data_IF_021458622719
#
_entry.id   IF_021458622719
#
_cell.length_a   1.000
_cell.length_b   1.000
_cell.length_c   1.000
_cell.angle_alpha   90.00
_cell.angle_beta   90.00
_cell.angle_gamma   90.00
#
_symmetry.space_group_name_H-M   'P 1'
#
loop_
_entity.id
_entity.type
_entity.pdbx_description
1 polymer ?
#
# COMPACT_ATOMS: atom_id res chain seq x y z
N UNK A 1 13.75 -28.92 -18.51
CA UNK A 1 14.15 -26.70 -18.92
C UNK A 1 14.11 -26.96 -19.94
N UNK A 2 14.97 -27.39 -21.03
CA UNK A 2 15.13 -27.20 -22.59
C UNK A 2 13.55 -27.85 -22.90
N UNK A 3 13.17 -28.17 -23.20
CA UNK A 3 12.17 -29.14 -23.68
C UNK A 3 10.81 -27.89 -23.22
N UNK A 4 10.62 -27.58 -21.64
CA UNK A 4 9.56 -26.60 -21.86
C UNK A 4 10.21 -25.32 -22.57
N UNK A 5 11.21 -24.62 -22.73
CA UNK A 5 11.70 -23.67 -23.55
C UNK A 5 11.26 -23.80 -24.97
N UNK A 6 11.82 -24.70 -25.47
CA UNK A 6 11.13 -25.28 -26.82
C UNK A 6 9.90 -25.17 -27.55
N UNK A 7 9.18 -26.34 -26.31
CA UNK A 7 7.23 -25.60 -26.19
C UNK A 7 7.09 -24.47 -26.73
N UNK A 8 7.28 -23.43 -25.96
CA UNK A 8 7.09 -21.77 -25.61
C UNK A 8 7.48 -21.54 -26.62
N UNK A 9 8.48 -22.08 -27.62
CA UNK A 9 9.27 -21.19 -28.71
C UNK A 9 8.84 -21.83 -29.67
N UNK A 10 8.33 -22.72 -29.29
CA UNK A 10 7.59 -23.25 -31.06
C UNK A 10 6.12 -22.92 -31.08
N UNK A 11 5.53 -23.05 -29.59
CA UNK A 11 3.98 -22.28 -30.10
C UNK A 11 4.08 -20.78 -30.13
N UNK A 12 5.47 -20.47 -30.02
CA UNK A 12 5.07 -18.33 -30.30
C UNK A 12 5.88 -18.38 -31.62
N UNK A 13 6.18 -19.10 -32.41
CA UNK A 13 6.55 -18.77 -34.09
C UNK A 13 5.89 -18.56 -34.79
N UNK A 14 4.34 -18.79 -34.43
CA UNK A 14 3.18 -18.32 -35.60
C UNK A 14 1.79 -17.79 -34.50
N UNK A 15 1.26 -16.95 -35.22
CA UNK A 15 -0.75 -17.40 -34.27
C UNK A 15 -1.00 -18.15 -34.72
N UNK A 16 -2.23 -18.73 -33.33
CA UNK A 16 -3.02 -19.52 -33.45
C UNK A 16 -4.52 -19.27 -33.00
N UNK A 17 -5.20 -18.36 -34.13
CA UNK A 17 -6.32 -17.61 -34.10
C UNK A 17 -6.81 -18.75 -34.09
N UNK A 18 -7.22 -19.82 -35.21
CA UNK A 18 -7.65 -20.82 -35.42
C UNK A 18 -7.85 -22.09 -34.63
N UNK A 19 -6.64 -22.26 -33.43
CA UNK A 19 -6.98 -23.06 -32.97
C UNK A 19 -7.77 -23.26 -31.81
N UNK A 20 -8.32 -24.53 -30.88
CA UNK A 20 -8.90 -24.44 -29.53
C UNK A 20 -8.10 -23.86 -28.18
N UNK A 21 -6.81 -23.49 -28.60
CA UNK A 21 -5.94 -23.47 -27.17
C UNK A 21 -5.98 -21.93 -26.38
N UNK A 22 -6.91 -21.14 -27.10
CA UNK A 22 -7.59 -20.44 -26.07
C UNK A 22 -8.65 -20.81 -24.74
N UNK A 23 -8.92 -21.93 -25.32
CA UNK A 23 -9.50 -22.40 -23.97
C UNK A 23 -9.17 -22.86 -22.75
N UNK A 24 -7.50 -22.95 -23.18
CA UNK A 24 -6.93 -23.46 -22.13
C UNK A 24 -6.66 -22.79 -20.63
N UNK A 25 -6.73 -23.31 -19.73
CA UNK A 25 -6.95 -22.65 -18.47
C UNK A 25 -5.54 -22.18 -17.69
N UNK A 26 -4.10 -23.35 -18.11
CA UNK A 26 -2.93 -23.32 -17.23
C UNK A 26 -2.25 -23.47 -18.64
N UNK A 27 -1.50 -22.00 -18.71
CA UNK A 27 0.20 -21.76 -19.60
C UNK A 27 0.88 -21.70 -18.84
N UNK A 28 2.10 -22.09 -19.59
CA UNK A 28 3.28 -22.38 -19.03
C UNK A 28 4.28 -20.74 -19.60
N UNK A 29 4.96 -19.95 -18.82
CA UNK A 29 5.36 -18.84 -19.02
C UNK A 29 7.30 -19.43 -19.48
N UNK A 30 7.52 -18.76 -20.08
CA UNK A 30 9.54 -19.00 -20.26
C UNK A 30 9.57 -17.55 -19.53
N UNK A 31 9.13 -16.40 -20.21
CA UNK A 31 9.20 -15.28 -19.60
C UNK A 31 8.16 -14.27 -19.72
N UNK A 32 7.90 -12.98 -19.29
CA UNK A 32 7.02 -12.26 -19.57
C UNK A 32 6.79 -11.57 -21.20
N UNK A 33 4.99 -12.13 -21.95
CA UNK A 33 5.08 -11.83 -22.91
C UNK A 33 5.10 -13.38 -24.15
N UNK A 34 5.75 -14.44 -23.74
CA UNK A 34 6.40 -15.90 -23.74
C UNK A 34 5.65 -16.87 -23.22
N UNK A 35 4.87 -17.69 -23.66
CA UNK A 35 3.54 -18.31 -22.98
C UNK A 35 3.10 -19.74 -23.98
N UNK A 36 3.14 -20.60 -23.69
CA UNK A 36 2.12 -21.66 -24.31
C UNK A 36 0.91 -22.69 -23.27
N UNK A 37 -0.05 -22.68 -23.74
CA UNK A 37 -1.41 -23.35 -23.56
C UNK A 37 -0.60 -24.52 -23.01
N UNK A 38 -1.05 -25.81 -21.46
CA UNK A 38 -0.75 -26.89 -21.25
C UNK A 38 -0.48 -27.88 -22.36
N UNK A 39 -2.06 -27.44 -22.96
CA UNK A 39 -2.32 -28.76 -24.01
C UNK A 39 -1.69 -28.97 -24.93
N UNK A 40 -1.12 -27.70 -25.57
CA UNK A 40 0.02 -27.85 -26.45
C UNK A 40 1.31 -28.51 -26.03
N UNK A 41 1.66 -28.36 -24.99
CA UNK A 41 2.98 -28.75 -24.36
C UNK A 41 2.89 -30.11 -24.18
N UNK A 42 1.55 -30.91 -23.26
CA UNK A 42 1.45 -32.17 -23.31
C UNK A 42 1.57 -33.43 -24.69
N UNK A 43 0.52 -32.67 -25.75
CA UNK A 43 0.38 -33.02 -27.04
C UNK A 43 1.78 -32.68 -27.88
N UNK A 44 2.59 -31.96 -27.80
CA UNK A 44 3.60 -31.46 -28.94
C UNK A 44 5.00 -31.76 -28.34
N UNK A 45 5.33 -31.62 -27.06
CA UNK A 45 6.61 -31.88 -26.53
C UNK A 45 6.58 -33.41 -25.97
N UNK A 46 7.55 -34.11 -26.66
CA UNK A 46 7.68 -35.57 -25.75
C UNK A 46 8.62 -35.24 -25.04
N UNK A 47 7.91 -35.94 -23.85
CA UNK A 47 8.33 -36.33 -22.31
C UNK A 47 7.92 -34.89 -21.73
N UNK A 48 7.31 -34.03 -22.05
CA UNK A 48 6.46 -32.91 -21.28
C UNK A 48 5.78 -33.63 -20.14
N UNK A 49 6.06 -33.21 -18.65
CA UNK A 49 5.14 -33.58 -17.77
C UNK A 49 5.51 -32.20 -16.58
N UNK A 50 4.35 -31.47 -16.42
CA UNK A 50 4.26 -30.73 -15.58
C UNK A 50 4.54 -31.03 -14.27
N UNK A 51 4.16 -32.25 -13.27
CA UNK A 51 5.01 -32.35 -11.79
C UNK A 51 6.41 -32.32 -12.19
N UNK A 52 6.86 -32.56 -12.87
CA UNK A 52 8.58 -32.34 -13.34
C UNK A 52 9.00 -30.98 -12.98
N UNK A 53 8.12 -30.22 -13.21
CA UNK A 53 8.27 -28.31 -13.10
C UNK A 53 8.17 -28.12 -11.81
N UNK A 54 6.96 -28.62 -11.26
CA UNK A 54 6.92 -28.23 -9.93
C UNK A 54 7.91 -28.92 -8.88
N UNK A 55 8.73 -29.98 -9.39
CA UNK A 55 9.75 -30.74 -8.38
C UNK A 55 10.84 -29.60 -8.95
N UNK A 56 10.63 -29.08 -10.35
CA UNK A 56 11.86 -28.22 -10.45
C UNK A 56 11.77 -26.69 -9.73
N UNK A 57 11.18 -26.17 -8.97
CA UNK A 57 10.42 -24.91 -8.29
C UNK A 57 9.66 -24.12 -9.50
N UNK A 58 8.86 -24.47 -10.31
CA UNK A 58 8.06 -23.52 -10.58
C UNK A 58 6.95 -23.59 -9.86
N UNK A 59 6.42 -22.77 -10.34
CA UNK A 59 4.62 -22.40 -9.35
C UNK A 59 3.70 -22.27 -10.55
N UNK A 60 2.11 -22.35 -10.06
CA UNK A 60 1.03 -21.77 -10.10
C UNK A 60 1.09 -19.92 -9.52
N UNK A 61 0.68 -19.14 -10.51
CA UNK A 61 0.21 -17.90 -10.13
C UNK A 61 -1.34 -17.79 -11.21
N UNK A 62 -2.39 -17.22 -10.09
CA UNK A 62 -3.79 -17.12 -11.00
C UNK A 62 -3.37 -15.91 -11.60
N UNK A 63 -3.83 -15.77 -12.81
CA UNK A 63 -3.82 -14.53 -13.39
C UNK A 63 -4.70 -13.03 -13.30
N UNK A 64 -5.51 -13.59 -12.33
CA UNK A 64 -6.86 -12.63 -11.84
C UNK A 64 -6.05 -11.90 -10.48
N UNK A 65 -5.18 -13.02 -9.73
CA UNK A 65 -4.24 -11.78 -8.71
C UNK A 65 -3.06 -11.43 -8.88
N UNK A 66 -2.17 -11.55 -10.26
CA UNK A 66 -1.11 -11.48 -9.88
C UNK A 66 -0.98 -10.42 -11.15
N UNK A 67 -2.02 -10.10 -12.07
CA UNK A 67 -2.79 -8.73 -13.26
C UNK A 67 -1.48 -8.85 -13.78
N UNK A 68 -1.16 -9.95 -14.37
CA UNK A 68 -0.18 -9.99 -15.44
C UNK A 68 -0.76 -9.36 -17.14
N UNK A 69 -0.13 -7.83 -17.31
CA UNK A 69 -0.84 -7.16 -18.81
C UNK A 69 -0.44 -7.88 -19.79
N UNK A 70 0.88 -8.22 -19.48
CA UNK A 70 1.86 -8.85 -20.71
C UNK A 70 1.10 -10.08 -21.22
N UNK A 71 0.85 -10.77 -20.10
CA UNK A 71 -0.59 -12.41 -20.60
C UNK A 71 -1.17 -12.12 -21.71
N UNK A 72 -2.17 -10.95 -21.00
CA UNK A 72 -3.49 -10.19 -21.73
C UNK A 72 -3.08 -9.96 -23.31
N UNK A 73 -2.17 -8.77 -23.37
CA UNK A 73 -1.62 -8.77 -25.02
C UNK A 73 -1.25 -9.88 -25.30
N UNK A 74 -0.42 -10.50 -25.01
CA UNK A 74 0.23 -11.87 -25.57
C UNK A 74 -0.73 -12.98 -26.29
N UNK A 75 -2.46 -12.84 -25.27
CA UNK A 75 -3.59 -14.06 -25.86
C UNK A 75 -3.99 -13.14 -26.81
N UNK A 76 -4.29 -11.81 -27.24
CA UNK A 76 -5.27 -11.41 -27.76
C UNK A 76 -4.04 -11.43 -29.17
N UNK A 77 -2.64 -11.06 -28.93
CA UNK A 77 -2.02 -11.62 -30.19
C UNK A 77 -1.94 -12.56 -30.76
N UNK A 78 -2.20 -13.63 -29.90
CA UNK A 78 -1.49 -15.51 -30.24
C UNK A 78 -3.02 -15.60 -30.33
N UNK A 79 -4.26 -15.42 -30.36
CA UNK A 79 -5.38 -16.16 -30.49
C UNK A 79 -6.23 -15.24 -31.14
N UNK A 80 -6.10 -13.86 -31.79
CA UNK A 80 -6.87 -12.39 -32.55
C UNK A 80 -7.85 -12.68 -31.84
N UNK A 81 -7.71 -12.72 -30.54
CA UNK A 81 -9.11 -12.13 -29.28
C UNK A 81 -9.10 -11.62 -28.45
N UNK A 82 -9.97 -10.86 -27.76
CA UNK A 82 -9.46 -10.53 -26.62
C UNK A 82 -10.37 -11.63 -25.13
N UNK A 83 -9.61 -12.29 -24.09
CA UNK A 83 -9.84 -12.65 -22.99
C UNK A 83 -11.16 -12.25 -23.02
N UNK A 84 -11.65 -13.24 -22.17
CA UNK A 84 -13.17 -13.07 -21.40
C UNK A 84 -12.88 -12.70 -19.74
N UNK A 85 -13.54 -12.37 -19.46
CA UNK A 85 -12.94 -12.00 -17.51
C UNK A 85 -13.83 -12.83 -16.81
N UNK A 86 -14.43 -13.57 -17.24
CA UNK A 86 -14.60 -14.78 -16.69
C UNK A 86 -14.02 -15.93 -16.83
N UNK A 87 -13.11 -15.94 -18.25
CA UNK A 87 -12.23 -16.83 -18.08
C UNK A 87 -10.66 -16.45 -17.38
N UNK A 88 -10.35 -15.47 -17.86
CA UNK A 88 -9.30 -14.76 -16.76
C UNK A 88 -9.15 -15.17 -15.34
N UNK A 89 -10.32 -15.40 -14.49
CA UNK A 89 -10.41 -15.94 -13.21
C UNK A 89 -9.93 -17.50 -12.91
N UNK A 90 -10.17 -17.82 -13.95
CA UNK A 90 -9.58 -19.69 -14.37
C UNK A 90 -8.40 -19.46 -14.60
N UNK A 91 -7.82 -18.80 -15.07
CA UNK A 91 -6.39 -19.35 -16.32
C UNK A 91 -5.34 -19.32 -14.76
N UNK A 92 -4.56 -19.65 -15.11
CA UNK A 92 -2.95 -20.27 -13.93
C UNK A 92 -1.98 -20.01 -15.26
N UNK A 93 -1.03 -19.30 -14.66
CA UNK A 93 0.32 -19.43 -15.52
C UNK A 93 1.48 -20.25 -14.56
N UNK A 94 1.81 -20.91 -15.07
CA UNK A 94 3.18 -21.94 -14.71
C UNK A 94 4.51 -21.19 -14.63
N UNK A 95 5.39 -21.18 -13.99
CA UNK A 95 6.21 -20.00 -14.04
C UNK A 95 7.53 -20.36 -12.74
N UNK A 96 8.60 -20.17 -13.04
CA UNK A 96 9.89 -20.05 -12.41
C UNK A 96 9.95 -18.95 -11.88
N UNK A 97 9.60 -18.61 -10.18
CA UNK A 97 10.53 -16.86 -9.77
C UNK A 97 11.64 -16.99 -9.85
N UNK A 98 12.01 -15.39 -9.48
CA UNK A 98 13.42 -15.28 -10.04
C UNK A 98 13.49 -14.95 -8.51
N UNK A 99 14.16 -16.36 -7.43
CA UNK A 99 14.41 -16.28 -6.17
C UNK A 99 15.65 -15.42 -5.64
N UNK A 100 16.56 -14.81 -6.67
CA UNK A 100 17.64 -13.75 -6.66
C UNK A 100 17.05 -12.72 -6.13
N UNK A 101 16.20 -12.12 -7.20
CA UNK A 101 15.65 -11.35 -7.18
C UNK A 101 15.16 -10.49 -6.07
N UNK A 102 14.21 -11.82 -5.74
CA UNK A 102 13.49 -12.35 -4.30
C UNK A 102 14.42 -11.70 -3.26
N UNK A 103 15.40 -12.83 -3.18
CA UNK A 103 16.19 -12.37 -1.55
C UNK A 103 17.23 -10.99 -1.81
N UNK A 104 17.03 -10.79 -2.99
CA UNK A 104 17.93 -9.13 -2.72
C UNK A 104 17.08 -8.09 -2.44
N UNK A 105 15.82 -7.80 -2.72
CA UNK A 105 14.82 -7.15 -1.94
C UNK A 105 14.13 -7.27 -0.93
N UNK A 106 14.02 -8.84 -0.44
CA UNK A 106 14.17 -9.08 1.16
C UNK A 106 15.28 -8.83 1.80
N UNK A 107 16.76 -8.51 1.44
CA UNK A 107 17.95 -8.07 2.07
C UNK A 107 17.80 -6.12 2.16
N UNK A 108 17.12 -5.85 0.74
CA UNK A 108 17.10 -4.55 0.83
C UNK A 108 15.58 -3.69 1.89
N UNK A 109 14.52 -4.52 1.83
CA UNK A 109 13.55 -4.08 3.01
C UNK A 109 14.31 -4.65 4.40
N UNK A 110 15.06 -5.70 4.44
CA UNK A 110 15.68 -5.47 6.09
C UNK A 110 16.37 -4.62 6.30
N UNK A 111 17.16 -3.73 5.69
CA UNK A 111 17.80 -2.80 5.48
C UNK A 111 17.64 -1.60 5.88
N UNK A 112 16.38 -1.55 5.03
CA UNK A 112 15.33 -0.36 5.28
C UNK A 112 15.30 -0.29 6.73
N UNK A 113 14.49 -1.40 6.75
CA UNK A 113 13.57 -1.50 8.23
C UNK A 113 14.60 -0.92 9.97
N UNK A 114 16.03 -1.95 9.50
CA UNK A 114 17.18 -1.46 10.16
C UNK A 114 17.31 -0.32 10.08
N UNK A 115 17.35 0.47 9.42
CA UNK A 115 17.79 2.01 9.42
C UNK A 115 16.52 2.64 10.09
N UNK A 116 15.38 2.45 9.51
CA UNK A 116 13.79 3.02 10.41
C UNK A 116 13.72 2.67 11.85
N UNK A 117 14.61 1.17 12.16
CA UNK A 117 14.56 1.05 13.90
C UNK A 117 15.18 1.76 14.31
N UNK A 118 17.06 2.39 14.03
CA UNK A 118 17.52 2.60 14.41
C UNK A 118 17.78 4.16 14.45
N UNK A 119 16.89 4.98 14.19
CA UNK A 119 16.14 6.08 13.83
C UNK A 119 14.78 6.71 14.61
N UNK A 120 14.79 5.19 15.36
CA UNK A 120 13.59 5.18 16.41
C UNK A 120 12.20 5.83 15.56
N UNK A 121 12.01 4.59 14.76
CA UNK A 121 10.70 5.37 13.88
C UNK A 121 9.98 4.18 14.03
N UNK A 122 10.39 2.64 13.83
CA UNK A 122 9.15 1.57 13.62
C UNK A 122 9.38 0.70 15.48
N UNK A 123 8.57 0.65 16.22
CA UNK A 123 8.76 0.09 17.06
C UNK A 123 7.23 -0.61 17.30
N UNK A 124 7.34 -2.30 17.26
CA UNK A 124 6.45 -3.08 18.35
C UNK A 124 5.22 -3.52 17.26
N UNK A 125 6.05 -4.32 16.76
CA UNK A 125 5.15 -4.89 14.79
C UNK A 125 3.92 -3.97 14.50
N UNK A 126 3.43 -3.04 15.07
CA UNK A 126 2.75 -1.70 14.33
C UNK A 126 2.90 -1.47 12.55
N UNK A 127 1.47 -1.25 11.79
CA UNK A 127 1.94 -1.02 10.08
C UNK A 127 2.81 0.50 10.25
N UNK A 128 3.84 -0.23 9.23
CA UNK A 128 5.02 1.25 8.97
C UNK A 128 4.19 2.58 9.27
N UNK A 129 3.10 2.71 7.97
CA UNK A 129 2.42 3.60 7.82
C UNK A 129 2.03 4.97 8.97
N UNK A 130 1.43 3.56 9.78
CA UNK A 130 0.82 4.56 11.65
C UNK A 130 2.06 4.97 11.97
N UNK A 131 2.94 4.07 12.14
CA UNK A 131 4.83 4.37 13.17
C UNK A 131 5.13 5.66 11.87
N UNK A 132 5.21 5.53 10.98
CA UNK A 132 5.58 6.98 10.68
C UNK A 132 4.64 8.46 10.85
N UNK A 133 3.48 8.26 10.53
CA UNK A 133 2.50 9.44 10.93
C UNK A 133 3.00 9.63 11.64
N UNK A 134 3.08 8.58 12.83
CA UNK A 134 2.72 8.99 14.14
C UNK A 134 4.22 9.55 14.40
N UNK A 135 5.48 9.29 14.58
CA UNK A 135 6.97 9.94 14.03
C UNK A 135 7.03 11.32 13.50
N UNK A 136 6.54 11.70 12.26
CA UNK A 136 6.44 12.75 11.97
C UNK A 136 5.59 13.61 12.88
N UNK A 137 4.09 13.21 13.27
CA UNK A 137 3.38 14.23 14.34
C UNK A 137 4.28 14.44 15.76
N UNK A 138 5.08 13.34 15.70
CA UNK A 138 6.03 14.04 16.91
C UNK A 138 7.28 14.92 16.76
N UNK A 139 7.61 14.43 15.72
CA UNK A 139 8.86 15.43 14.51
C UNK A 139 8.66 17.09 14.41
N UNK A 140 7.15 17.11 14.09
CA UNK A 140 6.53 18.60 13.52
C UNK A 140 5.44 19.57 14.73
N UNK A 141 4.82 18.46 15.66
CA UNK A 141 4.73 19.87 16.67
C UNK A 141 5.25 18.61 17.94
N UNK A 142 6.53 18.55 18.00
CA UNK A 142 7.17 18.42 19.02
C UNK A 142 6.96 17.43 20.20
N UNK A 143 6.13 16.45 19.88
CA UNK A 143 5.35 15.99 21.16
C UNK A 143 6.20 14.89 22.08
N UNK A 144 6.00 14.94 23.23
CA UNK A 144 6.71 14.17 23.58
C UNK A 144 6.01 12.61 24.19
N UNK A 145 6.89 11.27 23.88
CA UNK A 145 6.41 10.18 23.60
C UNK A 145 6.59 9.49 25.19
N UNK A 146 5.20 9.35 26.07
CA UNK A 146 5.73 8.43 26.76
C UNK A 146 5.29 7.01 27.01
N UNK A 147 6.17 6.31 28.15
CA UNK A 147 5.40 4.67 27.65
C UNK A 147 3.91 4.46 28.92
N UNK A 148 2.65 4.11 28.11
CA UNK A 148 1.40 3.96 28.78
C UNK A 148 1.46 3.06 29.88
N UNK A 149 0.06 3.28 30.60
CA UNK A 149 -0.22 2.48 31.30
C UNK A 149 -1.08 1.20 30.99
N UNK A 150 -1.24 1.65 29.70
CA UNK A 150 -1.97 0.59 29.01
C UNK A 150 -0.74 -0.34 28.86
N UNK A 151 -1.61 -1.59 28.18
CA UNK A 151 -0.88 -2.25 27.42
C UNK A 151 -0.16 -2.48 26.25
N UNK A 152 -0.85 -1.03 25.35
CA UNK A 152 -0.15 -0.56 24.26
C UNK A 152 0.90 0.00 23.75
N UNK A 153 1.58 0.71 24.61
CA UNK A 153 2.97 0.66 24.48
C UNK A 153 3.58 2.33 24.92
N UNK A 154 3.09 3.57 24.45
CA UNK A 154 2.43 4.46 24.77
C UNK A 154 1.98 5.47 24.10
N UNK A 155 1.98 6.72 24.61
CA UNK A 155 1.08 7.96 24.40
C UNK A 155 1.47 9.48 23.96
N UNK A 156 0.95 10.39 23.51
CA UNK A 156 1.82 11.73 23.31
C UNK A 156 1.44 12.59 24.12
N UNK A 157 2.13 13.82 24.58
CA UNK A 157 2.10 14.31 25.03
C UNK A 157 2.56 15.67 24.38
N UNK A 158 2.03 17.32 24.93
CA UNK A 158 2.39 18.68 24.66
C UNK A 158 2.54 19.08 25.92
N UNK A 159 3.28 19.41 26.88
CA UNK A 159 3.26 19.53 27.91
C UNK A 159 2.69 18.55 28.93
N UNK A 160 2.06 18.68 29.64
CA UNK A 160 0.74 17.57 30.45
C UNK A 160 -0.02 17.04 30.03
N UNK A 161 -0.54 17.65 28.73
CA UNK A 161 -1.53 17.53 27.72
C UNK A 161 -1.67 16.23 26.77
N UNK A 162 -2.27 15.33 27.05
CA UNK A 162 -2.47 14.35 26.23
C UNK A 162 -2.53 14.70 24.78
N UNK A 163 -2.46 14.19 23.85
CA UNK A 163 -2.14 14.30 22.38
C UNK A 163 -3.11 13.01 21.61
N UNK A 164 -3.58 12.94 20.69
CA UNK A 164 -4.44 11.93 20.04
C UNK A 164 -3.76 11.87 18.75
N UNK A 165 -2.79 10.60 17.83
CA UNK A 165 -2.56 10.67 16.96
C UNK A 165 -3.13 9.86 15.83
N UNK A 166 -3.49 10.27 14.60
CA UNK A 166 -4.72 9.08 13.86
C UNK A 166 -4.17 9.57 12.57
N UNK A 167 -3.47 8.10 11.98
CA UNK A 167 -3.15 8.29 11.00
C UNK A 167 -3.82 7.55 9.66
N UNK A 168 -4.13 8.68 8.42
CA UNK A 168 -4.93 7.89 7.47
C UNK A 168 -3.91 7.43 6.19
N UNK A 169 -3.67 6.54 5.67
CA UNK A 169 -2.67 6.08 4.21
C UNK A 169 -3.58 5.75 2.92
N UNK A 170 -3.30 6.13 2.20
CA UNK A 170 -3.60 5.96 0.58
C UNK A 170 -4.01 7.67 0.04
N UNK A 171 -4.42 7.34 -1.31
CA UNK A 171 -4.24 8.46 -2.13
C UNK A 171 -5.31 9.72 -2.23
N UNK A 172 -6.63 9.05 -1.63
CA UNK A 172 -7.73 9.47 -1.20
C UNK A 172 -8.08 9.03 0.32
N UNK A 173 -8.85 9.74 0.30
CA UNK A 173 -9.78 9.49 2.04
C UNK A 173 -10.63 8.44 1.94
N UNK A 174 -10.99 7.66 3.07
CA UNK A 174 -12.90 6.45 2.73
C UNK A 174 -13.91 7.40 2.61
N UNK A 175 -14.49 6.71 1.95
CA UNK A 175 -16.14 7.54 1.74
C UNK A 175 -16.66 7.88 3.09
N UNK A 176 -16.48 6.91 4.09
CA UNK A 176 -16.61 7.14 5.50
C UNK A 176 -15.88 7.88 6.51
N UNK A 177 -14.93 8.27 6.03
CA UNK A 177 -13.86 8.95 6.72
C UNK A 177 -12.93 8.42 7.33
N UNK A 178 -12.67 9.43 8.46
CA UNK A 178 -11.31 8.92 9.13
C UNK A 178 -12.10 8.27 10.31
N UNK A 179 -11.64 7.29 10.88
CA UNK A 179 -11.93 6.73 12.25
C UNK A 179 -11.39 7.05 13.39
N UNK A 180 -11.87 7.73 14.35
CA UNK A 180 -11.73 8.03 15.63
C UNK A 180 -12.42 7.01 16.85
N UNK A 181 -11.43 6.46 17.85
CA UNK A 181 -12.04 5.97 18.80
C UNK A 181 -12.52 6.42 20.03
N UNK A 182 -13.75 6.66 20.40
CA UNK A 182 -13.96 7.48 21.80
C UNK A 182 -13.49 6.78 23.34
N UNK A 183 -12.53 7.33 23.70
CA UNK A 183 -12.33 6.20 25.33
C UNK A 183 -13.03 6.84 26.21
N UNK A 184 -13.59 5.81 26.85
CA UNK A 184 -14.92 6.01 27.85
C UNK A 184 -14.38 7.38 29.16
N UNK A 185 -12.77 7.30 29.30
CA UNK A 185 -12.51 8.21 30.49
C UNK A 185 -11.48 9.25 30.12
N UNK A 186 -11.23 9.41 29.00
CA UNK A 186 -9.89 10.45 28.68
C UNK A 186 -9.66 10.70 27.57
N UNK A 187 -10.15 11.93 26.94
CA UNK A 187 -10.00 12.77 25.94
C UNK A 187 -8.29 13.09 25.76
N UNK A 188 -8.25 12.89 24.54
CA UNK A 188 -6.37 13.93 24.69
C UNK A 188 -7.18 15.41 24.85
N UNK A 189 -6.43 16.51 24.76
CA UNK A 189 -7.00 17.82 24.70
C UNK A 189 -7.15 18.07 23.11
N UNK A 190 -6.16 17.47 22.24
CA UNK A 190 -5.88 17.79 20.73
C UNK A 190 -6.20 16.20 19.88
N UNK A 191 -6.61 16.28 18.95
CA UNK A 191 -6.29 14.82 18.23
C UNK A 191 -6.18 15.68 16.61
N UNK A 192 -4.63 15.00 16.18
CA UNK A 192 -3.97 15.13 14.99
C UNK A 192 -4.44 14.10 14.28
N UNK A 193 -4.68 14.57 13.08
CA UNK A 193 -4.62 13.45 11.43
C UNK A 193 -3.78 13.65 10.63
N UNK A 194 -2.98 13.08 10.33
CA UNK A 194 -1.62 12.99 9.51
C UNK A 194 -2.53 12.17 8.44
N UNK A 195 -2.57 12.59 7.35
CA UNK A 195 -2.76 11.91 6.11
C UNK A 195 -1.39 11.54 5.06
N UNK A 196 -1.24 10.45 5.06
CA UNK A 196 0.12 10.11 4.12
C UNK A 196 -0.59 9.37 2.76
N UNK A 197 0.13 9.78 1.93
CA UNK A 197 -0.01 9.20 0.87
C UNK A 197 0.39 7.67 0.44
N UNK A 198 0.77 7.02 -0.81
CA UNK A 198 1.44 5.95 -0.99
C UNK A 198 2.87 5.98 -0.69
N UNK A 199 3.21 6.65 -1.38
CA UNK A 199 5.03 6.94 -1.23
C UNK A 199 5.39 7.43 0.50
N UNK A 200 4.29 7.33 1.50
CA UNK A 200 4.67 7.23 2.52
C UNK A 200 5.34 9.05 3.03
N UNK A 201 4.53 9.68 1.83
CA UNK A 201 5.18 11.36 2.48
C UNK A 201 3.47 11.90 3.11
N UNK A 202 3.75 13.01 3.63
CA UNK A 202 1.98 13.70 4.22
C UNK A 202 1.32 14.45 3.06
N UNK A 203 0.48 13.73 2.93
CA UNK A 203 -0.71 14.17 1.77
C UNK A 203 -1.37 15.62 2.11
N UNK A 204 -1.41 15.19 4.01
CA UNK A 204 -2.03 16.10 4.12
C UNK A 204 -1.94 16.44 5.94
N UNK A 205 -2.55 17.61 6.31
CA UNK A 205 -2.68 17.40 8.43
C UNK A 205 -3.92 17.77 8.51
N UNK A 206 -4.60 17.26 9.38
CA UNK A 206 -5.55 17.85 10.45
C UNK A 206 -5.80 18.24 11.86
N UNK A 207 -5.96 19.27 12.78
CA UNK A 207 -5.39 19.15 14.04
C UNK A 207 -6.58 19.71 14.11
N UNK A 208 -7.29 18.77 15.22
CA UNK A 208 -9.17 19.25 15.74
C UNK A 208 -8.52 19.50 17.56
N UNK A 209 -9.02 20.38 17.95
CA UNK A 209 -9.48 20.53 18.88
C UNK A 209 -10.34 19.34 19.86
N UNK A 210 -10.42 18.56 20.62
CA UNK A 210 -11.35 17.77 21.61
C UNK A 210 -12.46 18.33 21.43
N UNK A 211 -12.58 19.61 21.84
CA UNK A 211 -13.83 20.22 22.31
C UNK A 211 -14.69 20.11 21.03
N UNK A 212 -14.28 20.55 19.67
CA UNK A 212 -15.04 20.56 18.45
C UNK A 212 -15.32 19.05 18.23
N UNK A 213 -14.68 17.83 18.39
CA UNK A 213 -14.77 16.86 18.39
C UNK A 213 -16.09 16.25 19.36
N UNK A 214 -15.70 16.62 20.53
CA UNK A 214 -17.22 16.25 21.63
C UNK A 214 -18.12 16.75 21.18
N UNK A 215 -18.65 18.35 20.80
CA UNK A 215 -19.67 18.53 20.63
C UNK A 215 -20.36 18.21 19.53
N UNK A 216 -19.16 18.11 18.46
CA UNK A 216 -20.04 18.03 17.23
C UNK A 216 -20.49 16.87 16.94
N UNK A 217 -19.95 15.52 17.91
CA UNK A 217 -20.25 13.93 17.64
C UNK A 217 -20.45 13.72 18.72
N UNK A 218 -20.88 14.51 20.20
CA UNK A 218 -21.73 13.76 21.27
C UNK A 218 -21.91 12.61 21.92
N UNK A 219 -23.55 12.59 20.58
CA UNK A 219 -24.46 11.87 20.16
C UNK A 219 -24.17 10.37 19.76
N UNK A 220 -22.58 10.75 19.05
CA UNK A 220 -22.00 9.32 18.34
C UNK A 220 -21.10 8.34 19.10
N UNK A 221 -21.46 6.87 19.10
CA UNK A 221 -21.41 6.02 19.84
C UNK A 221 -19.48 5.66 20.15
N UNK A 222 -18.80 4.46 20.11
CA UNK A 222 -17.60 4.69 20.56
C UNK A 222 -16.53 5.03 19.57
N UNK A 223 -17.56 4.88 18.55
CA UNK A 223 -16.64 4.99 17.15
C UNK A 223 -16.84 6.35 16.63
N UNK A 224 -16.03 7.13 16.07
CA UNK A 224 -16.80 8.73 15.66
C UNK A 224 -16.07 8.10 13.97
N UNK A 225 -16.18 8.59 12.80
CA UNK A 225 -16.24 8.56 11.77
C UNK A 225 -16.06 10.17 11.28
N UNK A 226 -14.95 10.92 10.85
CA UNK A 226 -14.98 12.12 10.44
C UNK A 226 -14.89 12.83 8.85
N UNK A 227 -15.66 13.26 8.24
CA UNK A 227 -15.50 13.14 7.14
C UNK A 227 -15.02 14.18 6.38
N UNK A 228 -14.08 14.25 5.69
CA UNK A 228 -13.00 15.49 5.06
C UNK A 228 -14.08 16.85 4.68
N UNK A 229 -15.26 16.36 3.94
CA UNK A 229 -16.24 17.92 4.54
C UNK A 229 -16.65 18.43 5.58
N UNK A 230 -16.78 17.68 6.17
CA UNK A 230 -17.19 18.33 7.72
C UNK A 230 -15.75 19.17 8.86
N UNK A 231 -14.31 18.92 8.39
CA UNK A 231 -13.25 18.57 8.96
C UNK A 231 -12.32 20.06 8.15
N UNK A 232 -13.46 20.18 6.71
CA UNK A 232 -11.90 20.67 5.83
C UNK A 232 -11.57 21.98 6.16
N UNK A 233 -12.01 22.91 7.04
CA UNK A 233 -11.68 23.81 7.58
C UNK A 233 -10.75 24.06 9.11
N UNK A 234 -10.45 22.45 9.20
CA UNK A 234 -9.29 22.12 10.15
C UNK A 234 -8.54 21.78 9.66
N UNK A 235 -8.24 21.91 8.11
CA UNK A 235 -6.39 21.33 7.26
C UNK A 235 -5.50 22.19 8.06
N UNK A 236 -4.39 21.85 7.57
CA UNK A 236 -3.48 23.22 7.85
C UNK A 236 -3.17 23.55 6.99
N UNK A 237 -3.04 23.69 5.50
CA UNK A 237 -3.44 24.35 4.43
C UNK A 237 -4.47 25.84 4.39
N UNK A 238 -4.71 25.60 5.38
CA UNK A 238 -6.48 26.12 5.58
C UNK A 238 -6.97 27.06 6.51
N UNK A 239 -6.34 26.71 7.52
CA UNK A 239 -6.74 27.01 9.07
C UNK A 239 -5.17 27.99 9.92
N UNK A 240 -5.39 28.86 10.03
CA UNK A 240 -4.93 29.82 10.20
C UNK A 240 -4.38 29.89 12.06
N UNK A 241 -5.63 28.93 12.62
CA UNK A 241 -5.66 28.67 14.23
C UNK A 241 -3.99 27.55 14.09
N UNK A 242 -3.74 26.76 13.23
CA UNK A 242 -2.53 26.06 13.60
C UNK A 242 -1.42 26.34 13.10
N UNK A 243 -1.30 27.69 12.58
CA UNK A 243 0.43 27.89 12.45
C UNK A 243 1.04 27.78 13.96
N UNK A 244 0.64 28.42 14.82
CA UNK A 244 1.26 28.69 16.31
C UNK A 244 1.63 27.15 16.84
N UNK A 245 1.21 26.21 15.84
CA UNK A 245 1.20 24.73 16.77
C UNK A 245 2.41 24.39 16.58
N UNK A 246 2.70 24.42 14.71
CA UNK A 246 4.13 23.50 14.25
C UNK A 246 5.18 24.40 15.03
N UNK A 247 6.02 23.23 15.94
CA UNK A 247 7.46 23.33 16.86
C UNK A 247 8.27 23.34 15.05
N UNK A 248 8.26 22.43 14.34
CA UNK A 248 9.38 22.34 13.59
C UNK A 248 8.76 22.42 12.27
N UNK A 249 9.02 23.71 11.45
CA UNK A 249 8.43 24.05 9.89
C UNK A 249 9.23 23.25 9.33
N UNK A 250 10.44 23.05 9.29
CA UNK A 250 11.50 22.25 8.19
C UNK A 250 11.17 20.75 7.89
N UNK A 251 10.90 20.19 9.30
CA UNK A 251 10.21 19.03 9.23
C UNK A 251 8.90 18.90 8.28
N UNK A 252 7.79 19.83 8.80
CA UNK A 252 6.92 19.58 8.15
C UNK A 252 7.09 20.04 6.58
N UNK A 253 7.62 20.81 5.93
CA UNK A 253 8.16 20.83 4.65
C UNK A 253 8.82 20.03 4.17
N UNK A 254 9.78 19.52 4.64
CA UNK A 254 10.62 18.16 3.99
C UNK A 254 9.94 17.08 4.13
N UNK A 255 8.60 16.38 5.06
CA UNK A 255 7.78 15.43 5.06
C UNK A 255 6.69 15.59 4.18
N UNK A 256 6.26 16.70 3.74
CA UNK A 256 5.20 16.96 2.92
C UNK A 256 5.30 16.53 1.04
N UNK A 257 4.46 16.30 1.11
CA UNK A 257 4.82 16.02 -0.55
C UNK A 257 4.79 17.37 -1.64
N UNK A 258 4.98 17.63 -2.64
CA UNK A 258 5.11 19.08 -2.84
C UNK A 258 4.15 20.00 -3.15
N UNK A 259 3.16 19.19 -3.60
CA UNK A 259 2.04 20.25 -3.77
C UNK A 259 1.43 20.97 -2.51
N UNK A 260 1.51 19.99 -1.00
CA UNK A 260 0.95 20.50 -0.06
C UNK A 260 2.78 21.59 0.71
N UNK A 261 4.14 21.04 0.67
CA UNK A 261 4.78 22.24 0.92
C UNK A 261 4.96 23.54 0.69
N UNK A 262 4.18 23.30 -1.33
CA UNK A 262 4.22 24.93 -1.77
C UNK A 262 2.77 25.63 -0.73
N UNK A 263 1.91 25.06 -0.55
CA UNK A 263 0.62 25.63 0.28
C UNK A 263 0.66 25.94 1.24
N UNK A 264 1.79 25.48 2.31
CA UNK A 264 1.86 25.59 3.38
C UNK A 264 3.35 26.62 3.63
N UNK A 265 3.94 26.72 2.56
CA UNK A 265 5.28 27.75 2.72
C UNK A 265 4.67 29.21 2.26
N UNK A 266 3.81 29.29 1.81
CA UNK A 266 2.75 30.46 1.08
C UNK A 266 1.90 30.54 2.55
N UNK A 267 1.19 29.73 3.23
CA UNK A 267 0.34 30.07 4.76
C UNK A 267 1.87 30.30 5.89
N UNK A 268 2.94 29.56 5.40
CA UNK A 268 3.96 30.11 6.57
C UNK A 268 4.34 31.38 6.62
N UNK A 269 4.53 31.83 5.65
CA UNK A 269 5.36 32.86 5.37
C UNK A 269 4.28 34.64 5.33
N UNK A 270 3.04 34.40 5.54
CA UNK A 270 1.62 35.04 5.74
C UNK A 270 1.26 35.33 7.63
#
# INVERSE_FOLDING_TARGET
MQEMEKGVDLFNEATRGSTDYYKDNVYIMKKKGEYAPLSFMKKKVEGFDEESLLSRGFIYDSLELVGDKEFSEWYEKQFSRKMKRSHAKQVLIIHLPDNKRIFDAIETVNKVYDILRDERIIFNGKKLPVQLGEWYAKCIFGLMQQKSTSQRGFDFYVGDKRVEVVVHWGDQTSPKGVKVRKSLCDLSASVIIIYLARNFMIRDICLLDSDYVLRKFAGKGHTLFLKDSEISGYFFSKSTKHKDKVVNKNALLKYALPKLAMNLTEFLES
#
